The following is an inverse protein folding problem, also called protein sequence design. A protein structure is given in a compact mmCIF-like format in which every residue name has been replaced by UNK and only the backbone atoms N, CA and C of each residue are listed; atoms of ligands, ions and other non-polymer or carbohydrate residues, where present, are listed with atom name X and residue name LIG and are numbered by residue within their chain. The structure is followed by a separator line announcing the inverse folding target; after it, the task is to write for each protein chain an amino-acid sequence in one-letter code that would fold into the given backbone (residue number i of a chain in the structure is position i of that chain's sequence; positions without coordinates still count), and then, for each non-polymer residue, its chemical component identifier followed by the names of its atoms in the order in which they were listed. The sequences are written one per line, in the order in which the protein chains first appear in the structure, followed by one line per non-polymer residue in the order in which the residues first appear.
data_IF_455477294429
#
_entry.id   IF_455477294429
#
_cell.length_a   1.000
_cell.length_b   1.000
_cell.length_c   1.000
_cell.angle_alpha   90.00
_cell.angle_beta   90.00
_cell.angle_gamma   90.00
#
_symmetry.space_group_name_H-M   'P 1'
#
loop_
_entity.id
_entity.type
_entity.pdbx_description
1 polymer ?
#
# COMPACT_ATOMS: atom_id res chain seq x y z
N UNK A 1 -20.33 -1.07 2.97
CA UNK A 1 -19.96 0.38 2.81
C UNK A 1 -19.92 1.43 3.93
N UNK A 2 -21.17 1.21 4.51
CA UNK A 2 -21.23 1.69 5.79
C UNK A 2 -20.43 1.69 6.95
N UNK A 3 -20.26 0.52 7.02
CA UNK A 3 -19.09 -0.28 8.10
C UNK A 3 -17.78 0.59 8.06
N UNK A 4 -17.66 0.62 6.69
CA UNK A 4 -15.93 1.53 6.74
C UNK A 4 -16.01 2.74 6.95
N UNK A 5 -17.12 3.41 6.44
CA UNK A 5 -17.39 4.45 6.93
C UNK A 5 -17.34 4.78 8.57
N UNK A 6 -18.55 4.36 8.88
CA UNK A 6 -18.56 4.40 10.14
C UNK A 6 -16.80 4.14 11.45
N UNK A 7 -16.02 3.71 10.99
CA UNK A 7 -15.08 3.18 11.77
C UNK A 7 -14.11 4.62 11.06
N UNK A 8 -13.95 4.90 9.85
CA UNK A 8 -13.40 6.18 9.04
C UNK A 8 -13.77 7.67 10.19
N UNK A 9 -15.56 7.32 10.33
CA UNK A 9 -16.13 8.80 11.23
C UNK A 9 -15.34 8.46 12.90
N UNK A 10 -15.13 7.58 13.49
CA UNK A 10 -14.38 6.92 14.90
C UNK A 10 -13.51 7.58 14.92
N UNK A 11 -12.65 7.06 13.91
CA UNK A 11 -10.65 7.67 14.05
C UNK A 11 -10.47 9.34 13.99
N UNK A 12 -11.79 9.47 13.12
CA UNK A 12 -11.86 11.18 12.82
C UNK A 12 -12.04 12.12 14.20
N UNK A 13 -13.04 11.30 14.67
CA UNK A 13 -12.94 12.13 15.95
C UNK A 13 -12.22 11.80 16.86
N UNK A 14 -11.65 10.27 16.99
CA UNK A 14 -10.58 10.56 17.99
C UNK A 14 -9.68 11.73 17.78
N UNK A 15 -8.93 11.51 16.51
CA UNK A 15 -8.15 12.48 15.86
C UNK A 15 -8.73 13.68 16.21
N UNK A 16 -9.29 14.43 16.48
CA UNK A 16 -10.25 15.91 16.78
C UNK A 16 -9.68 16.13 18.34
N UNK A 17 -10.05 14.88 19.16
CA UNK A 17 -10.06 14.90 20.51
C UNK A 17 -8.58 14.80 20.87
N UNK A 18 -7.41 13.90 20.01
CA UNK A 18 -5.78 14.45 20.32
C UNK A 18 -5.32 15.66 19.79
N UNK A 19 -6.35 16.27 19.10
CA UNK A 19 -5.33 17.75 18.56
C UNK A 19 -6.31 18.39 20.01
N UNK A 20 -7.37 18.16 20.02
CA UNK A 20 -8.09 19.24 21.61
C UNK A 20 -7.20 18.79 22.96
N UNK A 21 -6.65 18.27 22.81
CA UNK A 21 -5.28 18.12 24.34
C UNK A 21 -5.91 17.06 24.72
N UNK A 22 -5.99 15.93 24.10
CA UNK A 22 -6.64 14.40 24.83
C UNK A 22 -4.93 13.93 26.04
N UNK A 23 -5.26 13.41 26.72
CA UNK A 23 -4.16 13.07 27.47
C UNK A 23 -3.79 11.79 27.12
N UNK A 24 -2.25 11.75 27.70
CA UNK A 24 -1.53 11.17 26.81
C UNK A 24 -1.82 9.37 26.53
N UNK A 25 -2.04 9.20 27.86
CA UNK A 25 -2.78 7.52 28.25
C UNK A 25 -3.79 7.44 27.55
N UNK A 26 -5.15 8.04 27.80
CA UNK A 26 -6.02 7.81 26.47
C UNK A 26 -5.84 7.85 25.25
N UNK A 27 -5.17 8.88 24.90
CA UNK A 27 -4.77 8.92 23.42
C UNK A 27 -3.91 7.24 23.21
N UNK A 28 -3.16 6.75 23.32
CA UNK A 28 -2.08 5.38 23.65
C UNK A 28 -2.86 4.50 23.81
N UNK A 29 -3.90 4.84 24.58
CA UNK A 29 -5.59 3.55 24.79
C UNK A 29 -6.32 3.74 23.60
N UNK A 30 -6.58 4.55 23.45
CA UNK A 30 -7.53 4.96 22.36
C UNK A 30 -6.84 4.38 20.59
N UNK A 31 -5.50 4.62 20.53
CA UNK A 31 -4.45 4.47 19.49
C UNK A 31 -4.71 3.05 19.33
N UNK A 32 -4.16 2.20 20.54
CA UNK A 32 -3.92 0.62 21.10
C UNK A 32 -5.55 0.04 20.62
N UNK A 33 -6.36 0.23 20.60
CA UNK A 33 -7.88 0.11 20.46
C UNK A 33 -8.03 -0.14 19.18
N UNK A 34 -8.12 1.11 18.42
CA UNK A 34 -8.31 1.64 16.98
C UNK A 34 -7.52 0.91 15.85
N UNK A 35 -6.10 0.51 16.24
CA UNK A 35 -4.95 -0.29 15.57
C UNK A 35 -5.64 -1.72 15.96
N UNK A 36 -5.91 -2.04 17.44
CA UNK A 36 -5.83 -3.73 16.91
C UNK A 36 -7.41 -4.14 16.51
N UNK A 37 -8.78 -3.31 16.46
CA UNK A 37 -9.85 -3.22 15.68
C UNK A 37 -9.44 -3.32 14.15
N UNK A 38 -9.02 -2.15 14.03
CA UNK A 38 -8.24 -2.25 12.43
C UNK A 38 -7.63 -3.63 11.73
N UNK A 39 -6.50 -4.06 12.26
CA UNK A 39 -6.10 -5.29 12.11
C UNK A 39 -6.68 -6.64 12.22
N UNK A 40 -7.59 -6.68 13.27
CA UNK A 40 -9.02 -7.55 13.29
C UNK A 40 -9.29 -7.54 12.03
N UNK A 41 -10.12 -6.78 11.55
CA UNK A 41 -10.72 -6.35 10.57
C UNK A 41 -9.97 -7.00 9.17
N UNK A 42 -8.83 -6.78 9.19
CA UNK A 42 -7.60 -6.83 7.82
C UNK A 42 -7.63 -8.29 7.83
N UNK A 43 -8.06 -9.35 8.46
CA UNK A 43 -7.89 -10.87 8.50
C UNK A 43 -9.16 -11.28 8.12
N UNK A 44 -9.89 -10.66 8.97
CA UNK A 44 -11.38 -11.50 9.18
C UNK A 44 -12.04 -11.28 7.86
N UNK A 45 -12.12 -10.43 7.10
CA UNK A 45 -12.48 -10.07 6.18
C UNK A 45 -12.56 -11.20 5.31
N UNK A 46 -13.88 -10.88 4.63
CA UNK A 46 -14.37 -12.36 3.93
C UNK A 46 -15.01 -11.76 2.44
N UNK A 47 -14.40 -11.77 1.02
CA UNK A 47 -15.40 -11.34 0.12
C UNK A 47 -15.41 -10.42 -0.61
N UNK A 48 -14.39 -9.21 0.80
CA UNK A 48 -14.23 -7.77 0.67
C UNK A 48 -12.80 -7.65 -0.45
N UNK A 49 -12.76 -6.37 -1.38
CA UNK A 49 -11.78 -5.81 -2.00
C UNK A 49 -11.98 -6.27 -3.34
N UNK A 50 -11.18 -5.38 -4.33
CA UNK A 50 -11.64 -5.48 -5.81
C UNK A 50 -10.38 -7.06 -5.86
N UNK A 51 -9.32 -7.45 -6.04
CA UNK A 51 -8.37 -8.13 -5.99
C UNK A 51 -8.38 -9.65 -4.99
N UNK A 52 -9.89 -9.63 -4.14
CA UNK A 52 -9.89 -10.63 -3.41
C UNK A 52 -10.01 -12.17 -4.35
N UNK A 53 -10.96 -12.02 -5.09
CA UNK A 53 -11.07 -13.47 -5.68
C UNK A 53 -9.87 -13.77 -6.81
N UNK A 54 -8.88 -13.11 -7.02
CA UNK A 54 -7.78 -13.13 -7.59
C UNK A 54 -6.80 -13.89 -6.88
N UNK A 55 -6.92 -13.13 -5.54
CA UNK A 55 -6.07 -13.46 -4.45
C UNK A 55 -6.11 -14.96 -3.81
N UNK A 56 -7.66 -14.93 -3.75
CA UNK A 56 -7.94 -16.35 -3.10
C UNK A 56 -7.69 -17.37 -4.38
N UNK A 57 -8.44 -17.22 -5.44
CA UNK A 57 -7.75 -18.38 -6.71
C UNK A 57 -6.53 -18.60 -6.83
N UNK A 58 -5.78 -17.40 -6.38
CA UNK A 58 -4.18 -18.03 -6.99
C UNK A 58 -3.81 -18.72 -5.75
N UNK A 59 -3.91 -18.51 -4.66
CA UNK A 59 -3.81 -19.17 -3.16
C UNK A 59 -4.09 -20.72 -3.62
N UNK A 60 -5.10 -21.06 -3.94
CA UNK A 60 -5.89 -22.08 -4.12
C UNK A 60 -5.52 -23.21 -5.04
N UNK A 61 -4.78 -22.24 -6.14
CA UNK A 61 -4.30 -22.98 -7.09
C UNK A 61 -2.65 -22.95 -7.35
N UNK A 62 -2.08 -22.19 -6.21
CA UNK A 62 -0.56 -21.89 -6.52
C UNK A 62 0.10 -23.15 -7.01
N UNK A 63 0.23 -24.57 -7.06
CA UNK A 63 0.61 -25.50 -7.65
C UNK A 63 0.56 -25.31 -8.87
N UNK A 64 -0.28 -25.00 -9.60
CA UNK A 64 -0.83 -24.74 -11.27
C UNK A 64 -0.09 -23.43 -11.56
N UNK A 65 0.02 -22.17 -11.21
CA UNK A 65 0.20 -20.77 -11.87
C UNK A 65 1.33 -20.51 -10.96
N UNK A 66 1.86 -21.67 -9.79
CA UNK A 66 3.68 -21.29 -9.41
C UNK A 66 4.84 -21.06 -10.69
N UNK A 67 4.74 -21.28 -11.74
CA UNK A 67 5.98 -20.86 -12.92
C UNK A 67 5.61 -19.78 -13.50
N UNK A 68 4.17 -19.57 -13.71
CA UNK A 68 3.63 -18.60 -14.92
C UNK A 68 3.08 -17.68 -14.44
N UNK A 69 3.37 -17.31 -12.43
CA UNK A 69 2.42 -16.10 -12.08
C UNK A 69 3.01 -14.68 -12.45
N UNK A 70 2.12 -13.53 -12.74
CA UNK A 70 2.61 -12.06 -12.46
C UNK A 70 2.87 -11.89 -11.13
N UNK A 71 2.90 -12.94 -10.33
CA UNK A 71 2.97 -12.37 -9.27
C UNK A 71 4.32 -12.52 -8.64
N UNK A 72 4.88 -11.47 -7.87
CA UNK A 72 6.19 -11.09 -7.08
C UNK A 72 6.52 -11.94 -6.44
N UNK A 73 7.97 -12.26 -6.45
CA UNK A 73 8.69 -13.77 -5.40
C UNK A 73 8.27 -13.71 -4.31
N UNK A 74 8.43 -12.61 -3.38
CA UNK A 74 7.95 -12.84 -1.76
C UNK A 74 6.70 -12.87 -2.10
N UNK A 75 5.67 -12.09 -2.36
CA UNK A 75 4.19 -12.54 -2.26
C UNK A 75 3.82 -14.38 -2.48
N UNK A 76 4.29 -14.55 -3.97
CA UNK A 76 4.01 -16.23 -3.96
C UNK A 76 4.81 -16.97 -2.87
N UNK A 77 5.88 -16.57 -2.62
CA UNK A 77 6.49 -17.96 -1.97
C UNK A 77 5.63 -17.79 -0.41
N UNK A 78 5.52 -16.77 -0.07
CA UNK A 78 4.28 -16.63 1.54
C UNK A 78 3.04 -17.24 1.61
N UNK A 79 2.70 -17.09 -0.07
CA UNK A 79 1.31 -18.16 0.09
C UNK A 79 1.16 -19.49 -0.28
N UNK A 80 2.50 -20.03 -0.84
CA UNK A 80 3.33 -21.40 -0.56
C UNK A 80 3.51 -21.44 0.17
N UNK A 81 4.23 -21.01 1.08
CA UNK A 81 4.25 -21.69 2.87
C UNK A 81 3.45 -21.62 3.39
N UNK A 82 2.55 -21.29 3.33
CA UNK A 82 0.88 -21.15 4.29
C UNK A 82 -0.02 -22.23 3.55
N UNK A 83 0.41 -22.26 2.01
CA UNK A 83 -0.83 -23.01 1.84
C UNK A 83 -0.16 -24.53 2.16
N UNK A 84 1.34 -24.68 2.17
CA UNK A 84 1.47 -26.16 2.20
C UNK A 84 2.03 -26.21 3.79
N UNK A 85 1.45 -25.25 4.50
CA UNK A 85 1.66 -25.48 6.19
C UNK A 85 0.40 -25.67 6.94
N UNK A 86 -0.53 -24.60 6.49
CA UNK A 86 -1.79 -24.73 7.16
C UNK A 86 -3.11 -24.58 5.96
N UNK A 87 -3.12 -24.84 4.54
CA UNK A 87 -4.18 -24.39 4.07
C UNK A 87 -5.23 -23.72 4.32
N UNK A 88 -4.92 -22.32 4.54
CA UNK A 88 -6.21 -21.84 4.94
C UNK A 88 -5.84 -20.35 4.38
N UNK A 89 -6.62 -19.91 3.64
CA UNK A 89 -6.36 -18.63 3.43
C UNK A 89 -6.37 -17.30 4.08
N UNK A 90 -7.78 -17.53 5.07
CA UNK A 90 -7.48 -16.52 6.41
C UNK A 90 -6.08 -16.08 7.36
N UNK A 91 -5.16 -17.33 7.22
CA UNK A 91 -4.15 -17.25 8.13
C UNK A 91 -3.45 -16.89 7.30
N UNK A 92 -3.30 -16.89 6.01
CA UNK A 92 -2.25 -16.24 4.84
C UNK A 92 -2.53 -14.36 5.25
N UNK A 93 -4.12 -14.07 5.53
CA UNK A 93 -4.47 -12.76 5.37
C UNK A 93 -3.91 -12.38 6.73
N UNK A 94 -4.08 -12.94 7.82
CA UNK A 94 -3.54 -12.87 9.12
C UNK A 94 -2.04 -12.50 9.18
N UNK A 95 -1.00 -13.53 8.61
CA UNK A 95 0.23 -12.93 8.09
C UNK A 95 0.89 -11.73 7.87
N UNK A 96 -0.26 -11.66 6.81
CA UNK A 96 0.27 -9.86 5.83
C UNK A 96 -0.28 -8.77 6.90
N UNK A 97 -1.37 -9.24 7.54
CA UNK A 97 -1.89 -8.43 8.77
C UNK A 97 -1.12 -7.62 9.72
N UNK A 98 -0.18 -8.74 10.24
CA UNK A 98 0.78 -8.66 11.08
C UNK A 98 2.20 -8.03 10.64
N UNK A 99 2.77 -8.21 9.31
CA UNK A 99 3.19 -7.47 8.86
C UNK A 99 3.11 -6.40 8.64
N UNK A 100 2.07 -5.49 8.12
CA UNK A 100 1.31 -4.51 7.89
C UNK A 100 1.36 -3.58 9.28
N UNK A 101 0.40 -4.12 10.08
CA UNK A 101 0.74 -3.63 11.52
C UNK A 101 1.46 -3.01 12.54
N UNK A 102 2.16 -4.55 12.36
CA UNK A 102 3.59 -4.13 13.23
C UNK A 102 4.32 -2.85 12.40
N UNK A 103 4.53 -3.18 11.19
CA UNK A 103 5.42 -1.95 10.86
C UNK A 103 5.40 -0.33 10.88
N UNK A 104 4.06 -0.44 10.62
CA UNK A 104 3.49 1.13 10.54
C UNK A 104 2.95 1.92 11.97
N UNK A 105 2.63 0.87 12.86
CA UNK A 105 2.14 1.05 14.56
C UNK A 105 3.75 1.42 14.81
N UNK A 106 4.86 1.03 14.59
CA UNK A 106 6.47 1.09 14.67
C UNK A 106 7.03 2.77 14.44
N UNK A 107 6.26 3.16 13.31
CA UNK A 107 6.53 4.12 13.17
C UNK A 107 5.82 5.44 13.19
N UNK A 108 4.35 5.30 13.97
CA UNK A 108 3.76 6.23 14.15
C UNK A 108 4.15 6.67 15.41
N UNK A 109 4.13 5.23 16.40
CA UNK A 109 4.66 5.44 17.52
C UNK A 109 5.90 6.52 18.01
N UNK A 110 6.81 6.00 16.90
CA UNK A 110 8.14 6.27 16.93
C UNK A 110 8.40 8.01 16.88
N UNK A 111 7.60 8.36 16.02
CA UNK A 111 7.22 9.58 14.51
C UNK A 111 6.37 10.78 15.16
N UNK A 112 5.19 10.21 15.17
CA UNK A 112 4.39 10.92 15.47
C UNK A 112 3.76 11.40 16.61
N UNK A 113 4.04 12.53 17.01
CA UNK A 113 3.07 13.58 18.22
C UNK A 113 1.64 13.44 18.47
N UNK A 114 1.44 12.95 17.77
CA UNK A 114 -0.40 12.71 17.44
C UNK A 114 -0.77 11.14 16.75
N UNK A 115 -0.56 10.14 17.58
CA UNK A 115 -0.97 8.71 16.70
C UNK A 115 -1.55 8.51 16.07
N UNK A 116 -2.87 9.23 17.21
CA UNK A 116 -4.75 8.94 16.09
C UNK A 116 -4.40 9.50 14.99
N UNK A 117 -4.26 10.71 14.79
CA UNK A 117 -4.38 11.97 13.72
C UNK A 117 -3.56 11.10 12.98
N UNK A 118 -2.27 10.15 12.61
CA UNK A 118 -1.69 9.52 12.13
C UNK A 118 -1.87 8.35 11.61
N UNK A 119 -3.40 7.69 12.43
CA UNK A 119 -3.44 6.37 12.33
C UNK A 119 -4.74 6.88 11.03
N UNK A 120 -5.49 7.85 11.49
CA UNK A 120 -6.54 8.20 10.72
C UNK A 120 -6.29 9.11 9.57
N UNK A 121 -4.91 9.77 9.18
CA UNK A 121 -4.43 9.99 7.88
C UNK A 121 -4.26 8.84 7.10
N UNK A 122 -3.50 7.95 7.64
CA UNK A 122 -2.85 6.42 7.11
C UNK A 122 -4.26 5.74 6.29
N UNK A 123 -5.53 5.36 7.37
CA UNK A 123 -6.11 4.87 7.06
C UNK A 123 -7.09 5.54 5.92
N UNK A 124 -7.72 7.11 5.78
CA UNK A 124 -8.16 7.70 4.58
C UNK A 124 -7.38 7.46 3.40
N UNK A 125 -6.14 7.52 3.39
CA UNK A 125 -5.42 7.60 2.42
C UNK A 125 -5.27 6.31 1.66
N UNK A 126 -4.72 4.89 2.57
CA UNK A 126 -4.75 3.51 2.38
C UNK A 126 -6.30 3.22 2.08
N UNK A 127 -7.49 3.46 2.46
CA UNK A 127 -8.88 2.87 2.73
C UNK A 127 -8.95 1.87 1.32
N UNK A 128 -8.85 2.43 0.02
CA UNK A 128 -8.83 1.51 -0.92
C UNK A 128 -7.77 0.64 -0.60
N UNK A 129 -6.44 0.84 -0.74
CA UNK A 129 -5.10 -0.13 -0.41
C UNK A 129 -5.43 -0.98 0.58
N UNK A 130 -6.15 -1.11 1.67
CA UNK A 130 -6.36 -2.27 3.12
C UNK A 130 -6.95 -3.67 2.43
N UNK A 131 -7.49 -3.40 1.06
CA UNK A 131 -7.81 -4.55 0.11
C UNK A 131 -6.80 -5.26 -0.45
N UNK A 132 -5.92 -4.27 -0.80
CA UNK A 132 -4.71 -4.78 -2.14
C UNK A 132 -3.59 -5.42 -1.16
N UNK A 133 -3.58 -6.15 -0.71
CA UNK A 133 -2.80 -7.50 0.27
C UNK A 133 -0.99 -6.87 0.05
N UNK A 134 -0.67 -7.32 -1.46
CA UNK A 134 0.97 -7.23 -1.66
C UNK A 134 1.15 -5.64 -1.89
N UNK A 135 0.49 -4.39 -2.31
CA UNK A 135 0.53 -3.05 -2.30
C UNK A 135 0.75 -2.97 -0.67
N UNK A 136 -0.27 -3.05 -0.07
CA UNK A 136 -0.13 -2.62 1.27
C UNK A 136 0.74 -2.85 2.14
N UNK A 137 1.24 -4.05 1.85
CA UNK A 137 2.85 -5.01 2.45
C UNK A 137 3.79 -3.77 2.02
N UNK A 138 3.88 -3.46 1.22
CA UNK A 138 5.38 -3.14 0.18
C UNK A 138 5.18 -1.84 0.78
N UNK A 139 3.54 -0.86 0.66
CA UNK A 139 4.09 0.48 1.63
C UNK A 139 4.44 0.24 2.95
N UNK A 140 3.99 -0.31 3.74
CA UNK A 140 4.14 -0.92 5.12
C UNK A 140 5.81 -1.15 6.06
N UNK A 141 6.27 -1.78 4.27
CA UNK A 141 7.81 -1.61 4.33
C UNK A 141 8.68 -0.43 4.34
N UNK A 142 8.03 0.08 3.13
CA UNK A 142 8.66 1.92 2.32
C UNK A 142 8.18 2.66 3.38
N UNK A 143 7.43 2.80 4.52
CA UNK A 143 6.74 3.37 5.11
C UNK A 143 7.56 3.57 6.52
N UNK A 144 8.25 1.68 6.92
CA UNK A 144 9.35 1.77 8.32
C UNK A 144 10.54 1.70 7.65
N UNK A 145 11.29 2.04 6.32
CA UNK A 145 12.19 2.39 5.48
C UNK A 145 12.72 4.01 5.82
N UNK A 146 12.09 4.67 5.83
CA UNK A 146 12.27 6.10 6.00
C UNK A 146 12.39 6.04 7.42
N UNK A 147 12.41 5.27 8.33
CA UNK A 147 13.17 5.75 9.76
C UNK A 147 14.82 5.73 9.88
N UNK A 148 15.01 4.72 8.62
CA UNK A 148 16.49 4.57 7.99
C UNK A 148 16.96 5.89 7.43
N UNK A 149 16.42 5.80 6.97
CA UNK A 149 16.71 7.62 6.15
C UNK A 149 17.09 8.64 7.40
N UNK A 150 16.14 8.49 8.22
CA UNK A 150 16.13 9.81 9.55
C UNK A 150 17.28 9.50 10.41
N UNK A 151 17.55 8.14 10.29
CA UNK A 151 18.91 7.91 11.26
C UNK A 151 20.10 7.35 10.54
N UNK A 152 20.04 8.13 9.58
CA UNK A 152 21.17 7.89 8.79
C UNK A 152 21.93 6.59 8.18
N UNK A 153 20.85 4.92 8.47
CA UNK A 153 21.44 4.04 7.75
C UNK A 153 20.94 4.25 6.31
N UNK A 154 21.69 4.57 5.39
CA UNK A 154 21.24 4.23 3.88
C UNK A 154 21.29 3.12 3.78
N UNK A 155 22.00 2.06 4.00
CA UNK A 155 22.36 0.44 3.70
C UNK A 155 20.66 -0.14 4.22
N UNK A 156 19.97 0.03 5.36
CA UNK A 156 18.83 -0.54 6.19
C UNK A 156 17.79 0.04 5.08
N UNK A 157 17.84 1.13 4.47
CA UNK A 157 16.90 1.50 3.27
C UNK A 157 16.36 0.97 2.38
N UNK A 158 18.00 0.87 1.33
CA UNK A 158 17.68 0.27 0.26
C UNK A 158 17.23 -1.58 0.57
N UNK A 159 17.92 -1.70 1.31
CA UNK A 159 17.30 -3.34 1.94
C UNK A 159 15.86 -3.46 2.18
N UNK A 160 15.18 -2.70 2.82
CA UNK A 160 13.81 -2.50 2.87
C UNK A 160 12.85 -2.27 1.73
N UNK A 161 13.47 -1.31 0.96
CA UNK A 161 13.05 -1.11 -0.68
C UNK A 161 12.95 -2.64 -1.49
N UNK A 162 14.57 -3.26 -1.33
CA UNK A 162 14.35 -3.89 -2.16
C UNK A 162 12.95 -5.38 -1.62
N UNK A 163 13.06 -5.61 -0.32
CA UNK A 163 12.49 -6.59 0.72
C UNK A 163 10.75 -6.33 -0.15
N UNK A 164 10.29 -4.81 -0.28
CA UNK A 164 9.14 -4.28 -0.77
C UNK A 164 8.84 -4.71 -1.92
N UNK A 165 9.95 -4.62 -2.95
CA UNK A 165 9.74 -4.86 -4.40
C UNK A 165 9.20 -6.59 -5.17
N UNK A 166 9.84 -7.30 -3.69
CA UNK A 166 9.49 -9.04 -3.39
C UNK A 166 7.85 -8.75 -3.29
N UNK A 167 7.51 -7.84 -3.28
CA UNK A 167 6.12 -7.80 -2.76
C UNK A 167 5.25 -6.72 -3.58
N UNK A 168 5.97 -6.24 -4.34
CA UNK A 168 5.02 -5.63 -5.17
C UNK A 168 6.43 -4.61 -6.21
N UNK A 169 6.26 -4.82 -7.45
CA UNK A 169 7.94 -4.19 -8.07
C UNK A 169 7.61 -2.82 -8.26
N UNK A 170 6.71 -2.03 -8.64
CA UNK A 170 6.34 -0.34 -7.97
C UNK A 170 7.10 0.22 -7.07
N UNK A 171 7.43 -0.46 -5.99
CA UNK A 171 8.07 -0.13 -4.86
C UNK A 171 9.44 -0.08 -5.10
N UNK A 172 10.26 0.02 -6.07
CA UNK A 172 11.27 0.15 -6.66
C UNK A 172 11.73 2.18 -6.73
N UNK A 173 10.26 2.39 -6.95
CA UNK A 173 10.27 4.27 -7.41
C UNK A 173 10.56 4.79 -6.20
N UNK A 174 10.55 4.26 -4.85
CA UNK A 174 11.10 4.61 -3.72
C UNK A 174 12.45 4.96 -3.30
N UNK A 175 13.33 4.09 -4.06
CA UNK A 175 14.85 4.72 -3.94
C UNK A 175 15.33 6.57 -4.38
N UNK A 176 14.06 6.97 -5.24
CA UNK A 176 14.13 8.51 -5.47
C UNK A 176 13.63 8.80 -4.22
N UNK A 177 13.34 8.73 -2.72
CA UNK A 177 13.00 9.23 -1.62
C UNK A 177 14.39 9.44 -1.04
N UNK A 178 15.79 8.62 -1.54
CA UNK A 178 16.60 9.06 -0.85
C UNK A 178 17.16 10.41 -1.26
N UNK A 179 17.13 10.73 -2.17
CA UNK A 179 17.70 12.09 -3.24
C UNK A 179 16.48 13.25 -2.44
N UNK A 180 15.47 12.62 -2.41
CA UNK A 180 14.74 14.07 -2.01
C UNK A 180 14.53 13.99 -0.52
N UNK A 181 14.68 13.66 0.06
CA UNK A 181 14.89 13.51 1.77
C UNK A 181 16.45 14.92 1.83
N UNK A 182 16.99 14.31 0.87
CA UNK A 182 18.68 15.19 1.07
C UNK A 182 17.98 16.58 0.50
N UNK A 183 17.25 17.11 -0.21
CA UNK A 183 16.79 18.43 -0.48
C UNK A 183 15.99 19.38 0.19
N UNK A 184 17.14 20.35 0.70
CA UNK A 184 16.06 21.68 1.08
C UNK A 184 15.28 22.05 0.25
N UNK A 185 14.02 21.72 -0.10
CA UNK A 185 12.94 22.38 -0.61
C UNK A 185 11.79 23.51 0.09
N UNK A 186 12.04 24.65 -0.33
CA UNK A 186 11.00 25.66 0.31
C UNK A 186 9.83 25.57 -0.05
N UNK A 187 8.77 25.98 0.79
CA UNK A 187 7.42 26.08 0.72
C UNK A 187 6.94 26.71 -0.57
N UNK A 188 7.53 27.80 -1.29
CA UNK A 188 7.60 28.23 -2.75
C UNK A 188 8.04 26.90 -3.51
N UNK A 189 9.09 26.36 -3.71
CA UNK A 189 9.34 25.23 -4.60
C UNK A 189 8.21 23.99 -4.38
N UNK A 190 7.89 23.85 -3.45
CA UNK A 190 6.62 22.93 -3.31
C UNK A 190 5.60 22.94 -3.56
N UNK A 191 5.15 24.42 -4.34
CA UNK A 191 3.58 24.62 -4.78
C UNK A 191 3.90 24.96 -6.01
N UNK A 192 5.58 25.41 -6.20
CA UNK A 192 5.97 25.07 -7.83
C UNK A 192 6.06 23.78 -8.06
N UNK A 193 6.32 22.68 -7.54
CA UNK A 193 6.40 21.35 -8.31
C UNK A 193 5.21 20.72 -7.92
N UNK A 194 4.12 20.80 -7.47
CA UNK A 194 3.08 20.71 -7.41
C UNK A 194 1.89 21.29 -8.56
N UNK A 195 2.37 22.40 -8.78
CA UNK A 195 1.63 23.05 -9.99
C UNK A 195 1.64 22.56 -11.22
N UNK A 196 3.33 22.56 -11.31
CA UNK A 196 4.02 21.63 -12.27
C UNK A 196 3.76 20.13 -12.69
N UNK A 197 4.23 19.60 -11.50
CA UNK A 197 2.81 17.68 -11.52
C UNK A 197 1.37 17.78 -12.58
N UNK A 198 0.74 19.02 -11.95
CA UNK A 198 -0.76 19.02 -12.41
C UNK A 198 -0.38 19.51 -13.57
N UNK A 199 0.14 20.50 -14.13
CA UNK A 199 0.07 20.81 -15.71
C UNK A 199 0.87 19.69 -16.53
N UNK A 200 1.82 19.38 -16.30
CA UNK A 200 1.83 17.35 -16.89
C UNK A 200 1.29 16.66 -16.81
N UNK A 201 0.24 16.08 -15.91
CA UNK A 201 -0.77 15.38 -15.98
C UNK A 201 -1.66 16.04 -16.94
N UNK A 202 -1.53 17.01 -17.02
CA UNK A 202 -2.16 17.22 -18.42
C UNK A 202 -1.80 16.85 -20.04
N UNK A 203 -0.77 16.72 -20.15
CA UNK A 203 0.14 16.52 -21.09
C UNK A 203 0.49 14.64 -21.04
N UNK A 204 -0.08 14.47 -19.78
CA UNK A 204 0.76 12.89 -19.66
C UNK A 204 0.48 11.75 -20.74
N UNK A 205 -1.15 12.11 -21.16
CA UNK A 205 -1.72 11.07 -22.00
C UNK A 205 -1.04 11.05 -23.39
N UNK A 206 -1.10 12.39 -23.27
CA UNK A 206 -0.38 12.98 -24.91
C UNK A 206 1.03 12.34 -25.35
N UNK A 207 1.82 12.24 -24.12
CA UNK A 207 3.42 11.86 -24.36
C UNK A 207 3.37 10.68 -24.32
N UNK A 208 2.22 9.54 -23.68
CA UNK A 208 2.28 8.49 -23.61
C UNK A 208 1.59 7.61 -24.61
N UNK A 209 0.79 8.30 -25.54
CA UNK A 209 0.34 8.11 -26.81
C UNK A 209 1.46 7.97 -27.54
N UNK A 210 2.75 8.81 -27.93
CA UNK A 210 3.64 9.36 -28.65
C UNK A 210 4.51 8.38 -28.22
N UNK A 211 4.92 8.02 -27.20
CA UNK A 211 6.18 6.84 -26.76
C UNK A 211 5.34 5.48 -26.57
N UNK A 212 3.95 4.85 -26.67
CA UNK A 212 3.54 3.75 -26.57
C UNK A 212 4.49 2.93 -28.07
N UNK A 213 4.66 3.60 -28.89
CA UNK A 213 5.04 2.84 -30.33
C UNK A 213 6.71 2.79 -30.27
N UNK A 214 7.10 3.39 -29.17
CA UNK A 214 8.77 3.18 -28.90
C UNK A 214 9.21 1.77 -28.32
N UNK A 215 7.73 1.82 -27.48
CA UNK A 215 8.27 0.73 -26.12
C UNK A 215 7.08 -0.06 -26.53
N UNK A 216 8.24 -1.23 -27.43
CA UNK A 216 7.45 -2.64 -27.73
C UNK A 216 7.57 -3.38 -26.29
N UNK A 217 6.58 -4.50 -26.44
CA UNK A 217 6.19 -5.70 -25.39
C UNK A 217 5.29 -5.34 -24.73
N UNK A 218 5.90 -6.06 -23.22
CA UNK A 218 5.15 -6.31 -22.24
C UNK A 218 4.59 -4.84 -21.83
N UNK A 219 5.28 -3.97 -21.67
CA UNK A 219 5.13 -2.66 -21.23
C UNK A 219 4.20 -1.75 -21.87
N UNK A 220 4.13 -1.99 -23.38
CA UNK A 220 2.87 -1.42 -24.18
C UNK A 220 1.75 -2.47 -24.40
N UNK A 221 1.51 -3.46 -23.68
CA UNK A 221 0.44 -4.38 -23.49
C UNK A 221 -0.49 -3.89 -22.13
N UNK A 222 0.20 -4.08 -21.00
CA UNK A 222 -0.07 -3.53 -19.95
C UNK A 222 -0.46 -1.67 -20.12
N UNK A 223 0.35 -1.00 -21.02
CA UNK A 223 -0.09 0.40 -20.90
C UNK A 223 -1.51 0.28 -21.41
N UNK A 224 -1.56 -0.35 -22.76
CA UNK A 224 -2.78 -0.48 -23.31
C UNK A 224 -4.03 -0.84 -22.36
N UNK A 225 -4.03 -2.07 -22.19
CA UNK A 225 -5.06 -2.50 -20.89
C UNK A 225 -5.21 -1.04 -20.10
N UNK A 226 -4.56 -0.51 -19.52
CA UNK A 226 -4.85 0.72 -18.57
C UNK A 226 -5.26 1.56 -18.98
N UNK A 227 -4.72 1.87 -20.37
CA UNK A 227 -5.87 2.83 -21.22
C UNK A 227 -6.74 2.33 -21.61
N UNK A 228 -7.13 1.80 -22.03
CA UNK A 228 -9.02 0.69 -22.28
C UNK A 228 -9.81 0.52 -20.90
N UNK A 229 -9.01 0.05 -19.84
CA UNK A 229 -9.87 0.35 -18.33
C UNK A 229 -10.52 1.73 -18.10
N UNK A 230 -9.01 2.50 -18.27
CA UNK A 230 -9.55 4.05 -18.14
C UNK A 230 -10.94 4.68 -18.84
N UNK A 231 -11.06 4.40 -20.21
CA UNK A 231 -11.90 4.53 -21.28
C UNK A 231 -13.27 3.72 -21.42
N UNK A 232 -13.14 2.78 -20.64
CA UNK A 232 -14.37 1.75 -20.07
C UNK A 232 -14.89 2.25 -18.94
N UNK A 233 -15.12 3.16 -17.99
CA UNK A 233 -15.94 3.64 -17.18
C UNK A 233 -15.54 2.56 -15.59
N UNK A 234 -14.58 1.46 -15.78
CA UNK A 234 -14.60 0.61 -14.61
C UNK A 234 -15.50 -0.69 -14.19
N UNK A 235 -15.89 -0.90 -15.94
CA UNK A 235 -16.58 -2.49 -16.14
C UNK A 235 -14.96 -3.81 -15.50
N UNK A 236 -15.19 -3.99 -14.76
CA UNK A 236 -14.81 -5.31 -14.59
C UNK A 236 -15.05 -6.64 -15.41
N UNK A 237 -14.40 -6.47 -16.49
CA UNK A 237 -13.60 -8.09 -17.00
C UNK A 237 -12.58 -8.26 -16.36
N UNK A 238 -12.57 -9.49 -16.10
CA UNK A 238 -11.24 -10.64 -15.50
C UNK A 238 -9.73 -10.32 -16.21
N UNK A 239 -8.91 -9.73 -15.82
CA UNK A 239 -7.51 -9.66 -16.31
C UNK A 239 -7.02 -10.90 -16.65
N UNK A 240 -8.11 -12.06 -16.48
CA UNK A 240 -7.28 -13.50 -16.24
C UNK A 240 -8.20 -14.44 -17.41
N UNK A 241 -8.61 -14.03 -18.43
CA UNK A 241 -8.68 -14.84 -19.11
C UNK A 241 -8.11 -14.49 -20.70
N UNK A 242 -7.37 -14.75 -20.70
CA UNK A 242 -6.23 -15.29 -21.85
C UNK A 242 -4.82 -15.96 -21.96
#
# INVERSE_FOLDING_TARGET
MLFYFLIWFCLFVFSLLEINNLQKEHSFFLFAISTFLLFFLSFVRWETGTDWDGYYEYFNHIFYYFQDSDFEFGFARINEIIKLTFGNYTILLFVFSCIIFFFQTKVILKYSPLPLFSLFFLWSISFANVFYIRQTVAIALLFYSTTFLVNKKTWLFFICIYIATLFHSTSFVFVFAYFLFRLRITVKQMFFFLLMSFLFSIFLVSVFNSILPLVGGIIQHKLETYLALGEDGGGHESIFSG
#
